data_IF_007472687841
#
_entry.id   IF_007472687841
#
_cell.length_a   1.000
_cell.length_b   1.000
_cell.length_c   1.000
_cell.angle_alpha   90.00
_cell.angle_beta   90.00
_cell.angle_gamma   90.00
#
_symmetry.space_group_name_H-M   'P 1'
#
loop_
_entity.id
_entity.type
_entity.pdbx_description
1 polymer ?
#
# COMPACT_ATOMS: atom_id res chain seq x y z
N UNK A 1 -23.98 -9.55 1.58
CA UNK A 1 -24.43 -10.76 0.57
C UNK A 1 -23.71 -11.62 0.76
N UNK A 2 -24.51 -12.83 1.21
CA UNK A 2 -23.73 -13.96 1.28
C UNK A 2 -23.43 -14.41 0.89
N UNK A 3 -22.61 -15.71 0.59
CA UNK A 3 -22.34 -16.74 -0.26
C UNK A 3 -22.27 -17.67 0.28
N UNK A 4 -21.74 -18.82 -0.09
CA UNK A 4 -21.62 -20.24 0.46
C UNK A 4 -20.12 -20.59 -0.91
N UNK A 5 -19.21 -21.18 0.22
CA UNK A 5 -18.28 -21.68 -0.55
C UNK A 5 -17.66 -22.88 -0.15
N UNK A 6 -17.23 -24.10 -1.19
CA UNK A 6 -16.81 -25.39 -0.38
C UNK A 6 -15.55 -24.95 -0.25
N UNK A 7 -14.35 -25.08 1.13
CA UNK A 7 -13.58 -25.34 1.05
C UNK A 7 -13.32 -26.72 1.60
N UNK A 8 -12.04 -27.72 0.33
CA UNK A 8 -11.71 -29.32 0.67
C UNK A 8 -13.32 -29.55 1.16
N UNK A 9 -13.61 -30.37 2.29
CA UNK A 9 -15.00 -30.61 2.47
C UNK A 9 -15.59 -30.05 3.48
N UNK A 10 -15.45 -28.32 3.61
CA UNK A 10 -16.79 -27.64 4.83
C UNK A 10 -17.27 -26.65 3.51
N UNK A 11 -18.56 -26.65 4.32
CA UNK A 11 -18.87 -25.49 3.28
C UNK A 11 -19.14 -24.31 3.95
N UNK A 12 -18.42 -23.12 4.11
CA UNK A 12 -18.03 -22.56 4.61
C UNK A 12 -19.26 -20.94 4.56
N UNK A 13 -20.12 -20.01 5.36
CA UNK A 13 -20.64 -18.98 5.16
C UNK A 13 -19.85 -17.51 5.21
N UNK A 14 -19.79 -16.68 4.13
CA UNK A 14 -19.07 -15.94 3.98
C UNK A 14 -20.24 -14.87 3.90
N UNK A 15 -19.88 -13.40 4.76
CA UNK A 15 -20.45 -12.31 4.43
C UNK A 15 -19.73 -11.28 4.10
N UNK A 16 -19.79 -11.04 2.50
CA UNK A 16 -19.00 -10.10 1.46
C UNK A 16 -19.48 -8.42 2.16
N UNK A 17 -20.19 -8.46 2.87
CA UNK A 17 -20.24 -6.82 3.56
C UNK A 17 -19.58 -6.75 4.54
N UNK A 18 -19.02 -7.46 4.96
CA UNK A 18 -17.90 -7.44 6.44
C UNK A 18 -16.70 -8.14 5.83
N UNK A 19 -15.74 -6.98 5.15
CA UNK A 19 -14.88 -7.40 4.64
C UNK A 19 -13.77 -7.24 6.18
N UNK A 20 -12.80 -8.15 5.73
CA UNK A 20 -11.80 -8.57 7.42
C UNK A 20 -10.97 -7.14 6.77
N UNK A 21 -10.28 -5.80 7.88
CA UNK A 21 -9.20 -5.06 7.23
C UNK A 21 -7.91 -5.37 8.21
N UNK A 22 -7.14 -6.30 6.98
CA UNK A 22 -5.44 -6.79 7.42
C UNK A 22 -4.75 -5.45 7.06
N UNK A 23 -5.49 -4.59 6.74
CA UNK A 23 -4.03 -3.56 6.31
C UNK A 23 -3.55 -2.91 7.42
N UNK A 24 -2.27 -2.12 7.20
CA UNK A 24 -1.43 -1.16 8.27
C UNK A 24 -1.45 -0.05 7.74
N UNK A 25 -1.84 0.89 8.56
CA UNK A 25 -1.97 2.63 8.09
C UNK A 25 -0.22 2.37 7.72
N UNK A 26 0.43 3.26 6.67
CA UNK A 26 1.09 4.49 6.24
C UNK A 26 1.03 5.55 6.70
N UNK A 27 2.45 5.83 7.89
CA UNK A 27 2.97 6.81 7.82
C UNK A 27 4.13 7.22 7.74
N UNK A 28 4.62 8.52 7.75
CA UNK A 28 5.89 9.13 7.77
C UNK A 28 6.54 9.34 9.15
N UNK A 29 6.35 8.11 9.91
CA UNK A 29 7.30 8.43 11.30
C UNK A 29 7.42 7.43 11.45
N UNK A 30 8.88 7.14 12.75
CA UNK A 30 9.57 5.83 12.91
C UNK A 30 8.36 4.31 13.54
N UNK A 31 7.17 4.88 13.41
CA UNK A 31 6.06 4.21 14.34
C UNK A 31 5.91 3.16 12.87
N UNK A 32 5.98 3.22 12.16
CA UNK A 32 6.09 2.37 10.76
C UNK A 32 6.62 1.43 10.91
N UNK A 33 6.03 0.21 10.41
CA UNK A 33 7.04 -0.95 10.12
C UNK A 33 8.28 -0.68 9.11
N UNK A 34 9.63 -0.95 9.34
CA UNK A 34 10.85 -0.96 8.19
C UNK A 34 11.35 -1.71 8.15
N UNK A 35 11.81 -2.36 7.30
CA UNK A 35 12.64 -3.57 7.05
C UNK A 35 13.66 -3.11 6.03
N UNK A 36 15.13 -4.22 6.20
CA UNK A 36 16.06 -3.88 5.26
C UNK A 36 17.17 -2.37 5.48
N UNK A 37 16.82 -1.79 6.20
CA UNK A 37 17.74 -0.82 6.58
C UNK A 37 17.67 0.54 6.26
N UNK A 38 16.03 0.11 5.59
CA UNK A 38 15.79 1.87 4.90
C UNK A 38 15.37 2.39 6.33
N UNK A 39 15.12 3.90 5.32
CA UNK A 39 14.55 5.03 5.93
C UNK A 39 13.02 4.83 6.13
N UNK A 40 12.63 5.57 6.67
CA UNK A 40 11.12 5.77 7.39
C UNK A 40 10.24 6.09 6.16
N UNK A 41 9.25 6.09 5.52
CA UNK A 41 8.06 6.45 4.75
C UNK A 41 8.62 7.87 4.82
N UNK A 42 8.21 8.34 3.49
CA UNK A 42 8.22 10.31 3.84
C UNK A 42 6.85 10.73 2.71
N UNK A 43 6.77 11.58 3.44
CA UNK A 43 5.20 12.66 3.35
C UNK A 43 5.43 13.87 3.12
N UNK A 44 5.62 14.46 2.25
CA UNK A 44 5.75 15.72 1.90
C UNK A 44 5.26 17.14 0.99
N UNK A 45 5.03 18.24 1.39
CA UNK A 45 4.17 18.88 0.57
C UNK A 45 5.11 18.79 -0.81
N UNK A 46 4.08 18.77 -1.91
CA UNK A 46 4.63 18.98 -3.30
C UNK A 46 5.39 20.60 -2.96
N UNK A 47 6.22 21.20 -4.02
CA UNK A 47 6.70 22.39 -3.79
C UNK A 47 7.03 22.44 -5.76
N UNK A 48 7.12 23.81 -6.16
CA UNK A 48 7.33 24.28 -7.25
C UNK A 48 7.32 25.86 -7.19
N UNK A 49 9.11 26.05 -7.11
CA UNK A 49 9.15 27.36 -7.06
C UNK A 49 8.86 27.93 -5.63
N UNK A 50 8.19 29.24 -5.49
CA UNK A 50 7.97 29.62 -4.33
C UNK A 50 6.84 28.92 -3.88
N UNK A 51 5.89 27.60 -4.30
CA UNK A 51 5.05 27.49 -4.15
C UNK A 51 4.66 26.16 -3.32
N UNK A 52 4.24 26.77 -2.46
CA UNK A 52 4.13 24.61 -1.64
C UNK A 52 2.54 24.33 -1.46
N UNK A 53 2.39 23.73 -1.79
CA UNK A 53 0.98 22.44 -1.84
C UNK A 53 0.38 22.16 -0.44
N UNK A 54 0.23 23.21 0.54
CA UNK A 54 0.11 23.27 2.27
C UNK A 54 -0.67 24.33 2.17
N UNK A 55 -2.07 24.01 2.43
CA UNK A 55 -3.51 25.05 2.84
C UNK A 55 -2.96 26.11 3.80
N UNK A 56 -1.99 25.65 4.96
CA UNK A 56 -1.47 26.49 5.88
C UNK A 56 -0.48 27.76 5.32
N UNK A 57 0.17 27.00 4.69
CA UNK A 57 1.32 27.70 3.31
C UNK A 57 0.54 28.72 2.32
N UNK A 58 -0.33 29.02 2.21
CA UNK A 58 -1.35 29.78 1.31
C UNK A 58 -1.67 29.02 0.23
N UNK A 59 -2.00 27.69 -0.21
CA UNK A 59 -2.48 26.58 -1.41
C UNK A 59 -3.78 26.60 -0.86
N UNK A 60 -4.45 26.33 -1.75
CA UNK A 60 -5.85 26.11 -2.00
C UNK A 60 -6.26 24.85 -1.44
N UNK A 61 -5.11 23.64 -1.20
CA UNK A 61 -5.27 22.25 -1.47
C UNK A 61 -3.88 21.99 -0.69
N UNK A 62 -4.08 20.72 -0.17
CA UNK A 62 -2.79 19.86 0.98
C UNK A 62 -2.40 18.44 -0.48
N UNK A 63 -1.35 19.39 -1.01
CA UNK A 63 -0.87 17.66 -2.04
C UNK A 63 0.41 17.65 -1.62
N UNK A 64 0.34 15.99 -1.43
CA UNK A 64 1.67 15.73 -0.75
C UNK A 64 2.61 14.22 -2.16
N UNK A 65 3.94 14.78 -2.15
CA UNK A 65 4.85 13.43 -2.55
C UNK A 65 4.57 12.33 -1.18
N UNK A 66 4.60 11.40 -2.07
CA UNK A 66 4.42 10.10 -1.12
C UNK A 66 5.72 9.07 -1.42
N UNK A 67 6.98 9.14 -0.46
CA UNK A 67 7.57 8.11 -0.93
C UNK A 67 7.59 6.98 0.13
N UNK A 68 7.98 5.64 -0.49
CA UNK A 68 7.29 4.72 0.11
C UNK A 68 8.49 3.44 -0.59
N UNK A 69 9.08 2.76 0.43
CA UNK A 69 9.02 1.21 -0.39
C UNK A 69 8.13 0.03 0.14
N UNK A 70 7.53 -0.63 -0.77
CA UNK A 70 6.67 -1.88 -0.43
C UNK A 70 7.55 -3.11 0.38
N UNK A 71 8.34 -3.26 0.28
CA UNK A 71 8.95 -4.59 0.60
C UNK A 71 9.60 -4.05 2.45
N UNK A 72 9.72 -2.95 2.07
CA UNK A 72 10.12 -2.20 3.56
C UNK A 72 9.00 -2.22 4.49
N UNK A 73 8.08 -1.40 3.76
CA UNK A 73 7.25 -0.73 4.76
C UNK A 73 5.76 -1.35 4.73
N UNK A 74 5.20 -2.08 4.40
CA UNK A 74 3.76 -2.96 4.47
C UNK A 74 3.94 -3.92 4.07
N UNK A 75 2.69 -4.08 4.27
CA UNK A 75 1.64 -5.41 3.76
C UNK A 75 1.83 -5.35 2.17
N UNK A 76 2.48 -6.26 0.99
CA UNK A 76 2.34 -6.17 -0.40
C UNK A 76 2.39 -7.47 -1.14
N UNK A 77 2.17 -7.23 -2.01
CA UNK A 77 2.03 -8.49 -3.04
C UNK A 77 3.15 -9.25 -4.35
N UNK A 78 3.61 -9.68 -4.29
CA UNK A 78 4.67 -9.92 -5.01
C UNK A 78 4.83 -10.51 -6.09
N UNK A 79 5.24 -10.86 -7.31
CA UNK A 79 5.36 -12.26 -8.08
C UNK A 79 6.69 -12.44 -8.39
N UNK A 80 6.72 -13.84 -9.57
CA UNK A 80 7.94 -14.43 -9.37
C UNK A 80 9.46 -13.43 -10.05
N UNK A 81 8.98 -12.12 -10.50
CA UNK A 81 10.00 -10.99 -10.79
C UNK A 81 10.64 -10.48 -10.08
N UNK A 82 10.49 -10.55 -8.51
CA UNK A 82 11.13 -9.93 -7.61
C UNK A 82 12.43 -10.57 -7.04
N UNK A 83 12.10 -12.08 -7.48
CA UNK A 83 13.97 -13.15 -7.60
C UNK A 83 14.37 -13.63 -8.27
N UNK A 84 13.85 -13.28 -9.73
CA UNK A 84 14.07 -13.42 -10.68
C UNK A 84 15.20 -11.95 -11.77
N UNK A 85 16.08 -12.76 -12.83
CA UNK A 85 16.64 -11.56 -13.70
C UNK A 85 15.72 -11.07 -14.35
N UNK A 86 14.82 -11.91 -14.95
CA UNK A 86 13.47 -11.37 -15.72
C UNK A 86 12.32 -10.25 -15.00
N UNK A 87 12.52 -9.17 -16.17
CA UNK A 87 10.79 -8.35 -15.22
C UNK A 87 9.74 -8.95 -15.56
N UNK A 88 9.26 -8.88 -14.91
CA UNK A 88 7.82 -9.68 -14.54
C UNK A 88 6.77 -8.66 -13.40
N UNK A 89 5.66 -7.71 -14.58
CA UNK A 89 4.81 -7.12 -13.72
C UNK A 89 3.68 -7.11 -12.81
N UNK A 90 3.57 -7.20 -11.48
CA UNK A 90 2.77 -7.73 -10.68
C UNK A 90 1.18 -7.34 -11.54
N UNK A 91 0.32 -6.77 -11.80
CA UNK A 91 -0.48 -5.98 -12.92
C UNK A 91 -0.70 -6.82 -14.02
N UNK A 92 0.10 -7.68 -14.85
CA UNK A 92 0.34 -8.71 -15.39
C UNK A 92 -0.02 -10.10 -15.52
N UNK A 93 0.78 -10.18 -13.95
CA UNK A 93 0.52 -11.66 -13.42
C UNK A 93 -0.68 -11.66 -12.46
N UNK A 94 -0.82 -10.94 -11.57
CA UNK A 94 -2.27 -10.92 -10.91
C UNK A 94 -3.23 -10.81 -12.26
N UNK A 95 -3.94 -12.69 -11.61
CA UNK A 95 -5.41 -12.78 -12.17
C UNK A 95 -6.57 -12.33 -11.35
N UNK A 96 -7.30 -11.57 -11.60
CA UNK A 96 -8.61 -10.75 -10.93
C UNK A 96 -9.96 -12.54 -11.55
#
# INVERSE_FOLDING_TARGET
>A
MIVEIKIDKDLKKIDLSKPIDISIPLSGSKKNPIAWYLDKPSISPVKDGDWIGKVSEGAAVNFNNIQLNPHAHGTHTECIGHIISQFYSINKTLKT
#
